data_IF_510792536283
#
_entry.id   IF_510792536283
#
_cell.length_a   1.000
_cell.length_b   1.000
_cell.length_c   1.000
_cell.angle_alpha   90.00
_cell.angle_beta   90.00
_cell.angle_gamma   90.00
#
_symmetry.space_group_name_H-M   'P 1'
#
loop_
_entity.id
_entity.type
_entity.pdbx_description
1 polymer ?
#
# COMPACT_ATOMS: atom_id res chain seq x y z
N UNK A 1 -15.97 -28.94 4.51
CA UNK A 1 -16.48 -27.52 4.81
C UNK A 1 -15.28 -26.29 4.60
N UNK A 2 -14.29 -27.07 4.08
CA UNK A 2 -13.01 -25.94 4.09
C UNK A 2 -13.00 -25.41 3.17
N UNK A 3 -14.24 -25.65 1.57
CA UNK A 3 -13.81 -24.81 0.38
C UNK A 3 -14.98 -23.74 0.40
N UNK A 4 -16.19 -23.97 1.26
CA UNK A 4 -17.08 -22.97 1.48
C UNK A 4 -16.01 -21.42 2.40
N UNK A 5 -15.69 -21.96 3.58
CA UNK A 5 -14.62 -20.90 3.70
C UNK A 5 -14.07 -19.96 3.13
N UNK A 6 -13.08 -20.72 1.90
CA UNK A 6 -12.08 -20.50 1.33
C UNK A 6 -12.96 -19.40 0.72
N UNK A 7 -14.31 -19.81 -0.34
CA UNK A 7 -15.12 -18.98 -1.37
C UNK A 7 -15.43 -17.82 -0.38
N UNK A 8 -16.12 -18.02 1.02
CA UNK A 8 -16.38 -16.72 1.62
C UNK A 8 -15.07 -16.04 1.37
N UNK A 9 -14.07 -16.19 1.71
CA UNK A 9 -12.90 -15.29 2.40
C UNK A 9 -12.20 -15.10 0.75
N UNK A 10 -12.23 -15.59 0.12
CA UNK A 10 -11.89 -14.66 -1.34
C UNK A 10 -12.64 -13.74 -1.90
N UNK A 11 -14.08 -14.03 -1.42
CA UNK A 11 -15.02 -12.66 -1.21
C UNK A 11 -14.86 -11.46 -0.25
N UNK A 12 -13.95 -11.82 0.46
CA UNK A 12 -13.75 -10.46 1.33
C UNK A 12 -12.73 -9.91 0.34
N UNK A 13 -13.14 -8.47 0.51
CA UNK A 13 -12.43 -7.21 -0.14
C UNK A 13 -10.94 -7.12 -0.39
N UNK A 14 -10.47 -7.22 0.86
CA UNK A 14 -9.01 -7.04 1.19
C UNK A 14 -8.73 -8.55 1.77
N UNK A 15 -8.22 -9.62 0.90
CA UNK A 15 -8.47 -10.87 1.30
C UNK A 15 -6.76 -11.30 1.03
N UNK A 16 -6.23 -11.65 1.33
CA UNK A 16 -4.52 -12.05 1.04
C UNK A 16 -4.36 -13.75 1.32
N UNK A 17 -3.65 -14.58 1.08
CA UNK A 17 -2.60 -15.77 1.18
C UNK A 17 -1.52 -15.75 1.76
N UNK A 18 -1.55 -16.65 2.41
CA UNK A 18 -0.01 -16.90 2.68
C UNK A 18 0.15 -17.43 4.68
N UNK A 19 1.37 -17.67 5.02
CA UNK A 19 1.40 -18.54 6.36
C UNK A 19 1.69 -17.23 7.40
N UNK A 20 0.27 -17.26 8.37
CA UNK A 20 0.82 -16.11 9.14
C UNK A 20 1.21 -16.79 10.53
N UNK A 21 1.74 -15.65 11.42
CA UNK A 21 2.35 -15.54 12.58
C UNK A 21 1.92 -14.45 12.79
N UNK A 22 0.93 -14.80 14.09
CA UNK A 22 0.50 -13.43 14.57
C UNK A 22 0.79 -13.60 16.24
N UNK A 23 1.43 -13.06 16.86
CA UNK A 23 1.90 -12.76 18.23
C UNK A 23 1.83 -11.62 18.88
N UNK A 24 0.44 -11.53 19.94
CA UNK A 24 0.11 -10.09 21.22
C UNK A 24 -0.64 -10.58 22.00
N UNK A 25 -1.34 -9.89 22.29
CA UNK A 25 -2.37 -9.66 23.62
C UNK A 25 -3.78 -8.79 22.90
N UNK A 26 -4.68 -9.45 23.25
CA UNK A 26 -5.91 -8.92 23.20
C UNK A 26 -7.06 -8.56 24.23
N UNK A 27 -7.93 -8.29 24.66
CA UNK A 27 -9.01 -8.03 25.59
C UNK A 27 -9.94 -7.40 24.73
N UNK A 28 -11.59 -7.54 24.84
CA UNK A 28 -12.33 -7.68 24.37
C UNK A 28 -13.93 -8.00 25.02
N UNK A 29 -14.79 -7.39 24.84
CA UNK A 29 -16.19 -7.38 25.01
C UNK A 29 -16.65 -8.49 24.12
N UNK A 30 -17.24 -9.68 24.44
CA UNK A 30 -18.19 -10.78 23.62
C UNK A 30 -19.23 -9.94 23.36
N UNK A 31 -19.77 -9.20 23.59
CA UNK A 31 -21.25 -8.20 23.05
C UNK A 31 -20.84 -7.39 22.27
N UNK A 32 -19.28 -6.90 22.00
CA UNK A 32 -19.45 -5.84 21.40
C UNK A 32 -17.96 -6.03 20.89
N UNK A 33 -17.16 -6.49 19.98
CA UNK A 33 -15.71 -7.20 19.99
C UNK A 33 -15.34 -5.66 18.86
N UNK A 34 -16.16 -5.31 18.45
CA UNK A 34 -15.40 -4.46 17.07
C UNK A 34 -15.06 -2.76 17.97
N UNK A 35 -15.71 -2.91 18.68
CA UNK A 35 -15.55 -1.52 19.62
C UNK A 35 -15.14 -1.59 20.45
N UNK A 36 -14.67 -2.74 21.23
CA UNK A 36 -13.82 -2.78 22.68
C UNK A 36 -12.59 -3.72 22.26
N UNK A 37 -12.42 -4.18 21.04
CA UNK A 37 -11.11 -4.61 20.67
C UNK A 37 -9.74 -3.63 21.16
N UNK A 38 -8.99 -4.52 22.08
CA UNK A 38 -7.67 -3.40 22.16
C UNK A 38 -6.82 -4.10 22.45
N UNK A 39 -5.71 -3.88 22.35
CA UNK A 39 -4.20 -4.99 22.50
C UNK A 39 -3.14 -4.55 21.30
N UNK A 40 -1.63 -4.47 22.08
CA UNK A 40 -0.57 -4.49 21.21
C UNK A 40 -0.26 -6.22 19.95
N UNK A 41 0.40 -6.16 19.09
CA UNK A 41 0.91 -6.89 19.01
C UNK A 41 1.88 -6.36 17.58
N UNK A 42 2.14 -7.96 16.86
CA UNK A 42 3.29 -8.13 15.67
C UNK A 42 2.53 -9.08 14.89
N UNK A 43 2.27 -8.89 13.52
CA UNK A 43 2.13 -9.34 12.20
C UNK A 43 2.93 -9.64 11.47
N UNK A 44 3.66 -10.96 10.80
CA UNK A 44 4.28 -11.36 9.83
C UNK A 44 3.55 -12.68 9.22
N UNK A 45 3.36 -11.83 7.68
CA UNK A 45 2.65 -13.42 6.80
C UNK A 45 4.05 -13.57 5.68
N UNK A 46 4.12 -14.61 5.63
CA UNK A 46 5.25 -15.26 4.69
C UNK A 46 4.37 -15.02 3.54
N UNK A 47 5.64 -15.66 2.62
CA UNK A 47 5.11 -15.69 0.98
C UNK A 47 3.78 -15.93 0.57
N UNK A 48 2.65 -15.43 -0.39
CA UNK A 48 1.47 -14.72 -0.40
C UNK A 48 1.11 -14.39 -1.62
N UNK A 49 -0.58 -14.00 -1.54
CA UNK A 49 -0.90 -13.40 -2.56
C UNK A 49 -1.79 -12.54 -2.15
N UNK A 50 -1.87 -11.53 -2.85
CA UNK A 50 -3.70 -10.20 -2.59
C UNK A 50 -4.28 -11.37 -3.94
N UNK A 51 -5.49 -11.57 -3.12
CA UNK A 51 -6.34 -12.19 -4.20
C UNK A 51 -8.17 -11.32 -3.69
N UNK A 52 -8.13 -10.41 -3.01
CA UNK A 52 -9.48 -9.61 -2.47
C UNK A 52 -9.55 -8.33 -3.62
N UNK A 53 -10.49 -8.23 -4.19
CA UNK A 53 -11.29 -7.54 -5.37
C UNK A 53 -10.25 -5.82 -5.14
N UNK A 54 -11.15 -5.72 -3.76
CA UNK A 54 -10.48 -4.35 -3.46
C UNK A 54 -9.34 -4.16 -2.92
N UNK A 55 -8.74 -5.05 -2.16
CA UNK A 55 -7.23 -4.84 -2.44
C UNK A 55 -6.10 -4.70 -3.90
N UNK A 56 -6.74 -5.58 -4.68
CA UNK A 56 -6.80 -5.81 -6.50
C UNK A 56 -7.01 -3.71 -7.23
N UNK A 57 -7.79 -3.65 -6.52
CA UNK A 57 -8.50 -2.23 -7.09
C UNK A 57 -7.37 -1.18 -6.41
N UNK A 58 -7.33 -0.89 -5.45
CA UNK A 58 -6.43 0.00 -4.55
C UNK A 58 -4.81 -0.12 -4.97
N UNK A 59 -4.26 -1.23 -5.05
CA UNK A 59 -2.98 -1.12 -5.84
C UNK A 59 -2.97 -1.06 -7.58
N UNK A 60 -3.85 -1.33 -8.15
CA UNK A 60 -4.35 -0.86 -9.42
C UNK A 60 -4.14 0.93 -9.01
N UNK A 61 -5.35 1.29 -8.56
CA UNK A 61 -4.82 2.86 -8.65
C UNK A 61 -3.91 3.55 -8.05
N UNK A 62 -3.16 3.30 -7.46
CA UNK A 62 -2.14 3.41 -6.99
C UNK A 62 -0.90 3.74 -8.29
N UNK A 63 -0.64 2.08 -8.87
CA UNK A 63 0.13 2.42 -9.99
C UNK A 63 -0.57 2.92 -11.15
N UNK A 64 -1.59 3.25 -11.50
CA UNK A 64 -2.21 3.72 -12.47
C UNK A 64 -1.96 5.22 -11.88
N UNK A 65 -2.19 5.78 -11.14
CA UNK A 65 -1.50 7.39 -11.13
C UNK A 65 -0.38 7.60 -10.53
N UNK A 66 0.29 6.60 -10.46
CA UNK A 66 2.21 6.18 -10.17
C UNK A 66 2.94 6.37 -11.62
N UNK A 67 1.65 5.54 -12.89
CA UNK A 67 2.24 5.41 -14.05
C UNK A 67 2.05 6.66 -15.14
N UNK A 68 0.66 7.20 -14.73
CA UNK A 68 0.63 8.50 -15.35
C UNK A 68 1.30 9.65 -15.10
N UNK A 69 2.23 9.96 -14.01
CA UNK A 69 2.97 10.64 -13.65
C UNK A 69 4.75 9.89 -14.32
N UNK A 70 4.90 8.67 -14.55
CA UNK A 70 6.25 8.26 -14.73
C UNK A 70 6.10 8.21 -16.81
N UNK A 71 4.70 8.05 -17.30
CA UNK A 71 5.27 8.29 -18.42
C UNK A 71 5.40 9.40 -19.40
N UNK A 72 5.67 11.03 -18.22
CA UNK A 72 5.94 11.62 -18.45
C UNK A 72 7.29 12.10 -18.21
N UNK A 73 8.01 11.03 -17.75
CA UNK A 73 9.48 11.00 -17.06
C UNK A 73 10.28 9.53 -18.46
N UNK A 74 9.80 9.10 -18.92
CA UNK A 74 10.49 8.08 -20.27
C UNK A 74 10.27 6.49 -19.73
N UNK A 75 9.73 5.70 -20.90
CA UNK A 75 10.22 4.61 -21.75
C UNK A 75 10.75 3.17 -20.85
N UNK A 76 10.16 2.93 -19.49
CA UNK A 76 10.24 1.70 -19.00
C UNK A 76 9.21 1.24 -18.35
N UNK A 77 7.95 0.68 -19.71
CA UNK A 77 6.74 0.18 -18.98
C UNK A 77 7.11 -1.04 -18.47
N UNK A 78 7.08 -1.29 -17.24
CA UNK A 78 7.02 -3.13 -16.57
C UNK A 78 6.55 -3.90 -17.65
N UNK A 79 7.14 -5.11 -17.67
CA UNK A 79 6.47 -6.30 -18.13
C UNK A 79 5.68 -6.84 -17.50
N UNK A 80 4.26 -6.93 -17.56
CA UNK A 80 3.43 -7.53 -16.66
C UNK A 80 3.23 -8.79 -16.07
N UNK A 81 4.01 -9.54 -15.88
CA UNK A 81 4.13 -10.66 -15.70
C UNK A 81 4.28 -10.98 -14.26
N UNK A 82 5.14 -10.31 -13.96
CA UNK A 82 5.60 -10.35 -12.18
C UNK A 82 4.76 -10.22 -11.18
N UNK A 83 3.60 -10.53 -11.09
CA UNK A 83 1.87 -9.76 -10.64
C UNK A 83 2.67 -9.31 -9.06
N UNK A 84 2.14 -7.89 -9.32
CA UNK A 84 3.03 -6.90 -8.14
C UNK A 84 1.61 -7.37 -6.96
N UNK A 85 0.54 -8.92 -7.53
CA UNK A 85 -0.13 -9.41 -6.49
C UNK A 85 0.76 -10.61 -5.42
N UNK A 86 1.73 -10.83 -5.79
CA UNK A 86 2.21 -12.05 -5.00
C UNK A 86 3.08 -10.86 -4.16
N UNK A 87 3.44 -11.17 -3.17
CA UNK A 87 4.55 -10.78 -2.03
C UNK A 87 5.01 -12.17 -1.44
N UNK A 88 6.79 -11.18 -1.10
CA UNK A 88 7.61 -12.36 0.01
C UNK A 88 6.90 -12.21 1.27
N UNK A 89 6.83 -10.96 1.54
CA UNK A 89 5.90 -10.66 3.11
C UNK A 89 5.03 -9.58 3.40
N UNK A 90 4.17 -9.63 4.76
CA UNK A 90 3.70 -8.55 5.19
C UNK A 90 4.46 -8.50 6.84
N UNK A 91 4.71 -7.59 7.16
CA UNK A 91 5.43 -7.38 8.57
C UNK A 91 4.78 -6.29 9.18
N UNK A 92 4.61 -6.27 10.63
CA UNK A 92 4.64 -4.88 10.97
C UNK A 92 4.29 -4.95 12.44
N UNK A 93 3.99 -3.80 13.68
CA UNK A 93 3.57 -3.73 14.95
C UNK A 93 2.69 -2.91 15.09
N UNK A 94 0.92 -3.73 15.75
CA UNK A 94 -0.12 -2.96 16.15
C UNK A 94 -0.45 -2.17 17.22
N UNK A 95 -0.95 -1.80 17.19
CA UNK A 95 -1.65 -1.09 18.45
C UNK A 95 -3.09 -0.96 18.08
N UNK A 96 -4.09 -1.60 18.96
CA UNK A 96 -5.67 -1.84 18.96
C UNK A 96 -6.07 -0.71 19.94
N UNK A 97 -7.07 0.25 20.04
CA UNK A 97 -7.61 0.77 20.99
C UNK A 97 -9.19 0.83 20.90
N UNK A 98 -9.82 0.31 21.39
CA UNK A 98 -11.44 0.45 21.32
C UNK A 98 -11.86 -0.14 20.15
N UNK A 99 -11.25 -1.01 19.17
CA UNK A 99 -11.57 -1.34 17.94
C UNK A 99 -11.16 -0.68 16.71
N UNK A 100 -10.03 0.27 17.14
CA UNK A 100 -9.22 1.05 15.73
C UNK A 100 -7.79 0.17 15.75
N UNK A 101 -7.47 -0.49 14.91
CA UNK A 101 -6.47 -0.92 14.68
C UNK A 101 -5.24 0.52 13.97
N UNK A 102 -4.37 0.89 15.07
CA UNK A 102 -3.07 1.87 14.73
C UNK A 102 -2.09 0.99 13.89
N UNK A 103 -1.11 1.34 13.03
CA UNK A 103 0.49 1.01 12.73
C UNK A 103 1.57 1.74 12.25
N UNK A 104 2.67 1.89 12.62
CA UNK A 104 3.69 2.75 12.17
C UNK A 104 4.46 2.13 11.00
N UNK A 105 4.54 0.67 11.19
CA UNK A 105 5.26 0.25 9.91
C UNK A 105 5.02 -1.13 9.44
N UNK A 106 3.43 -0.95 8.81
CA UNK A 106 2.91 -2.50 8.67
C UNK A 106 3.84 -2.27 6.72
N UNK A 107 4.59 -2.98 6.85
CA UNK A 107 5.61 -3.69 5.56
C UNK A 107 5.48 -4.20 4.48
N UNK A 108 4.89 -3.83 3.57
CA UNK A 108 4.60 -5.07 2.40
C UNK A 108 5.66 -4.97 1.97
N UNK A 109 6.53 -6.68 1.18
CA UNK A 109 7.51 -6.38 0.06
C UNK A 109 7.26 -7.44 -0.45
N UNK A 110 7.42 -7.04 -1.89
CA UNK A 110 7.09 -8.47 -2.74
C UNK A 110 8.75 -7.96 -3.72
N UNK A 111 9.05 -8.85 -5.29
CA UNK A 111 9.69 -8.74 -5.60
C UNK A 111 10.05 -7.71 -6.57
N UNK A 112 8.74 -7.07 -6.82
CA UNK A 112 8.71 -5.29 -8.17
C UNK A 112 8.51 -4.32 -6.75
N UNK A 113 8.20 -4.37 -5.89
CA UNK A 113 7.84 -3.07 -4.83
C UNK A 113 8.05 -2.87 -3.34
N UNK A 114 8.04 -2.03 -2.69
CA UNK A 114 7.91 -2.22 -0.91
C UNK A 114 7.12 -1.52 -1.02
N UNK A 115 5.87 -1.41 0.07
CA UNK A 115 5.37 -0.37 0.52
C UNK A 115 5.32 -0.53 2.31
N UNK A 116 5.35 0.88 2.92
CA UNK A 116 5.62 1.22 4.01
C UNK A 116 4.00 1.10 3.86
N UNK A 117 3.20 0.99 5.22
CA UNK A 117 2.08 1.74 5.67
C UNK A 117 2.22 2.23 7.18
N UNK A 118 1.61 3.71 7.35
CA UNK A 118 1.04 3.69 8.94
C UNK A 118 -0.20 4.41 8.79
N UNK A 119 -0.46 4.30 9.65
CA UNK A 119 -2.19 5.11 9.98
C UNK A 119 -3.35 3.94 10.72
N UNK A 120 -4.45 4.48 10.42
CA UNK A 120 -5.46 3.68 11.27
C UNK A 120 -7.04 2.78 9.82
N UNK A 121 -7.28 1.83 10.72
CA UNK A 121 -8.72 1.33 10.53
C UNK A 121 -8.92 1.01 11.70
N UNK A 122 -10.74 1.23 11.56
CA UNK A 122 -11.61 1.13 12.57
C UNK A 122 -12.33 -0.32 12.13
N UNK A 123 -12.46 -1.35 12.63
CA UNK A 123 -12.83 -2.23 12.58
C UNK A 123 -14.86 -2.14 12.36
N UNK A 124 -15.21 -1.52 13.24
CA UNK A 124 -16.71 -1.06 13.11
C UNK A 124 -16.72 -0.30 12.33
N UNK A 125 -16.30 0.66 11.85
CA UNK A 125 -16.41 1.78 10.87
C UNK A 125 -16.36 1.34 9.38
N UNK A 126 -14.98 0.14 9.72
CA UNK A 126 -14.77 -0.02 8.39
C UNK A 126 -13.90 1.36 7.26
N UNK A 127 -13.18 2.13 7.81
CA UNK A 127 -12.79 3.55 8.08
C UNK A 127 -11.52 2.94 8.13
N UNK A 128 -10.53 3.91 6.83
CA UNK A 128 -9.32 4.12 6.72
C UNK A 128 -8.88 5.61 6.64
N UNK A 129 -7.44 5.52 7.16
CA UNK A 129 -6.27 6.36 7.47
C UNK A 129 -5.15 6.49 7.00
N UNK A 130 -4.73 6.10 5.96
CA UNK A 130 -3.39 5.58 6.01
C UNK A 130 -2.36 5.96 5.16
N UNK A 131 -1.16 6.79 5.23
CA UNK A 131 -0.24 7.23 4.76
C UNK A 131 0.90 5.74 4.23
N UNK A 132 1.07 5.76 2.53
CA UNK A 132 1.84 4.73 2.16
C UNK A 132 2.85 5.35 1.51
N UNK A 133 4.19 4.41 1.41
CA UNK A 133 5.46 4.78 1.21
C UNK A 133 5.73 3.94 0.10
N UNK A 134 5.44 3.65 -1.31
CA UNK A 134 5.87 2.76 -2.37
C UNK A 134 7.32 2.98 -2.91
N UNK A 135 7.99 2.31 -2.92
CA UNK A 135 9.13 2.32 -3.31
C UNK A 135 9.27 1.10 -4.47
N UNK A 136 9.75 1.27 -5.92
CA UNK A 136 9.38 0.57 -6.95
C UNK A 136 11.28 1.09 -7.84
N UNK A 137 11.83 0.06 -8.09
CA UNK A 137 13.42 0.38 -8.79
C UNK A 137 13.65 1.22 -7.67
N UNK A 138 14.23 2.44 -8.83
CA UNK A 138 14.55 3.63 -8.15
C UNK A 138 13.67 4.85 -7.31
N UNK A 139 12.46 4.57 -8.17
CA UNK A 139 11.34 5.46 -7.58
C UNK A 139 10.94 5.74 -6.09
N UNK A 140 9.93 6.44 -5.53
CA UNK A 140 9.74 6.55 -4.42
C UNK A 140 8.23 7.06 -4.80
N UNK A 141 6.87 6.94 -4.51
CA UNK A 141 5.77 7.56 -4.27
C UNK A 141 5.46 7.41 -2.83
N UNK A 142 4.52 8.86 -2.41
CA UNK A 142 4.01 8.87 -1.72
C UNK A 142 2.41 9.03 -1.81
N UNK A 143 1.70 7.97 -1.17
CA UNK A 143 0.02 8.00 -0.67
C UNK A 143 -0.43 8.23 0.27
N UNK A 144 -1.71 8.87 0.10
CA UNK A 144 -2.54 9.07 1.38
C UNK A 144 -3.91 8.65 0.92
N UNK A 145 -4.65 7.57 1.41
CA UNK A 145 -5.39 7.12 1.64
C UNK A 145 -6.65 6.77 2.46
N UNK A 146 -7.52 7.71 2.08
CA UNK A 146 -8.47 7.63 3.49
C UNK A 146 -10.29 7.27 2.75
N UNK A 147 -11.21 7.21 4.05
CA UNK A 147 -12.34 7.27 3.45
C UNK A 147 -12.83 5.88 3.95
N UNK A 148 -13.96 5.16 3.38
CA UNK A 148 -14.28 3.75 3.58
C UNK A 148 -13.54 2.45 2.91
N UNK A 149 -13.15 1.56 3.44
CA UNK A 149 -12.82 0.56 2.79
C UNK A 149 -13.47 0.00 1.45
N UNK A 150 -15.43 0.22 0.92
CA UNK A 150 -15.56 0.00 0.46
C UNK A 150 -15.31 0.71 -1.19
N UNK A 151 -14.73 1.86 -0.59
CA UNK A 151 -14.55 3.01 -1.72
C UNK A 151 -13.40 4.22 -1.15
N UNK A 152 -12.34 3.80 -1.06
CA UNK A 152 -11.43 4.86 -0.61
C UNK A 152 -11.24 5.83 -1.39
N UNK A 153 -10.99 7.14 -0.73
CA UNK A 153 -9.86 8.07 -1.79
C UNK A 153 -8.52 8.15 -1.99
N UNK A 154 -8.02 8.11 -3.06
CA UNK A 154 -6.40 7.86 -2.67
C UNK A 154 -5.80 9.22 -3.32
N UNK A 155 -4.98 9.95 -2.71
CA UNK A 155 -4.16 11.14 -2.92
C UNK A 155 -2.89 10.72 -3.12
N UNK A 156 -2.05 11.10 -4.26
CA UNK A 156 -0.96 11.00 -4.56
C UNK A 156 0.39 12.23 -4.67
N UNK A 157 1.37 11.98 -3.72
CA UNK A 157 2.34 13.21 -4.09
C UNK A 157 2.88 12.99 -4.85
N UNK A 158 3.07 13.59 -6.03
CA UNK A 158 3.85 13.89 -7.63
C UNK A 158 5.21 14.36 -7.13
N UNK A 159 5.54 15.28 -6.44
CA UNK A 159 6.74 15.64 -5.75
C UNK A 159 8.12 14.51 -5.55
N UNK A 160 7.31 13.47 -4.98
CA UNK A 160 7.89 12.43 -4.34
C UNK A 160 8.93 11.72 -5.59
N UNK A 161 8.75 11.63 -6.76
CA UNK A 161 8.53 10.72 -7.69
C UNK A 161 10.31 11.69 -8.63
N UNK A 162 10.23 12.99 -7.77
CA UNK A 162 11.28 13.88 -8.91
C UNK A 162 12.78 13.85 -8.31
N UNK A 163 12.70 13.18 -7.05
CA UNK A 163 14.29 13.29 -6.48
C UNK A 163 15.00 12.91 -7.26
N UNK A 164 15.06 11.51 -8.06
CA UNK A 164 16.25 11.00 -9.21
C UNK A 164 16.05 11.98 -10.09
N UNK A 165 15.41 12.57 -10.59
CA UNK A 165 15.29 13.16 -12.15
C UNK A 165 16.25 14.93 -11.98
N UNK A 166 16.62 15.13 -11.08
CA UNK A 166 17.39 16.11 -10.49
C UNK A 166 18.83 15.79 -10.34
N UNK A 167 19.53 14.50 -10.12
CA UNK A 167 20.68 14.32 -9.97
C UNK A 167 21.37 14.01 -11.43
N UNK A 168 20.70 14.58 -12.25
CA UNK A 168 21.46 14.31 -13.59
C UNK A 168 21.53 15.60 -14.41
N UNK A 169 21.72 16.71 -13.63
CA UNK A 169 22.17 17.82 -14.43
C UNK A 169 21.57 18.49 -15.74
N UNK A 170 20.83 17.59 -16.34
CA UNK A 170 20.30 17.56 -17.64
C UNK A 170 19.19 18.72 -18.04
N UNK A 171 18.35 19.46 -17.01
CA UNK A 171 17.33 20.14 -17.45
C UNK A 171 17.88 21.67 -17.38
N UNK A 172 18.86 21.69 -16.36
CA UNK A 172 19.58 22.93 -16.16
C UNK A 172 20.39 23.49 -18.20
N UNK A 173 21.23 22.07 -18.17
CA UNK A 173 21.87 22.52 -19.66
C UNK A 173 20.58 22.88 -21.02
N UNK A 174 19.52 22.37 -20.74
CA UNK A 174 18.50 22.52 -21.42
C UNK A 174 17.72 23.56 -21.70
N UNK A 175 17.44 24.01 -20.90
CA UNK A 175 17.02 25.53 -20.71
C UNK A 175 17.80 26.33 -21.07
N UNK A 176 19.19 26.34 -20.69
CA UNK A 176 20.70 27.12 -21.12
C UNK A 176 20.74 27.41 -22.44
N UNK A 177 20.46 26.47 -23.49
CA UNK A 177 21.15 26.00 -24.61
C UNK A 177 19.87 26.43 -25.50
N UNK A 178 18.55 26.81 -24.82
CA UNK A 178 17.67 27.25 -25.78
C UNK A 178 17.08 28.69 -25.86
N UNK A 179 17.84 29.32 -24.35
CA UNK A 179 18.07 30.83 -24.43
C UNK A 179 19.05 31.26 -25.25
N UNK A 180 20.27 30.28 -25.32
CA UNK A 180 21.05 30.82 -26.21
C UNK A 180 20.19 31.05 -27.45
N UNK A 181 19.59 30.13 -28.38
CA UNK A 181 18.98 30.00 -29.67
C UNK A 181 18.04 31.54 -29.57
N UNK A 182 17.52 32.24 -29.08
CA UNK A 182 16.34 32.97 -29.21
C UNK A 182 17.03 34.62 -28.93
N UNK A 183 18.73 34.56 -29.11
CA UNK A 183 19.49 35.76 -29.04
C UNK A 183 20.07 35.91 -30.73
#
# INVERSE_FOLDING_TARGET
>A
PLEKALVDYLCQGYAITGPMDLTGATSFSAHDVYHTLSGPGTLKIGRGKVVGPRALALLGGIVRVGGAVSSLLSSDVPNLGDSPLEFDSITGTYQIINGVLNTKDLLYTSRAMKILIAGSYGFATERMDLDMTITHGRGELKAKVTGPASSPSIRVNPASILRDADRGGKLEKGLGDLLKKIR
#
